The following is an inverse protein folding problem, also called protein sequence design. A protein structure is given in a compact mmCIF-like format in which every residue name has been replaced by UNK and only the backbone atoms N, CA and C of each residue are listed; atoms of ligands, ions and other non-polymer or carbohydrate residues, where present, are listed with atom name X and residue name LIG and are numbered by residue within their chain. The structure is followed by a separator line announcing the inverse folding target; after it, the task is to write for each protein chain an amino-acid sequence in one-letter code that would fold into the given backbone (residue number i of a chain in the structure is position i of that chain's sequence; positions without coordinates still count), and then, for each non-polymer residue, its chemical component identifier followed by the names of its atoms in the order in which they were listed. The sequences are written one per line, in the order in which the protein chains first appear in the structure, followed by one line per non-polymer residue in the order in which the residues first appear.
data_IF_662567704382
#
_entry.id   IF_662567704382
#
_cell.length_a   1.000
_cell.length_b   1.000
_cell.length_c   1.000
_cell.angle_alpha   90.00
_cell.angle_beta   90.00
_cell.angle_gamma   90.00
#
_symmetry.space_group_name_H-M   'P 1'
#
loop_
_entity.id
_entity.type
_entity.pdbx_description
1 polymer ?
#
# COMPACT_ATOMS: atom_id res chain seq x y z
N UNK A 1 36.36 31.95 36.91
CA UNK A 1 36.43 31.11 35.04
C UNK A 1 35.61 29.94 35.17
N UNK A 2 34.92 30.01 35.24
CA UNK A 2 34.02 27.91 35.24
C UNK A 2 33.05 28.11 34.29
N UNK A 3 33.83 27.08 33.63
CA UNK A 3 32.45 26.98 31.97
C UNK A 3 31.14 25.88 32.94
N UNK A 4 30.39 26.40 32.70
CA UNK A 4 29.06 25.41 33.00
C UNK A 4 28.77 24.97 31.73
N UNK A 5 28.91 23.67 31.75
CA UNK A 5 27.86 22.68 30.80
C UNK A 5 26.93 22.76 30.52
N UNK A 6 25.82 23.20 29.37
CA UNK A 6 24.92 23.47 29.38
C UNK A 6 24.09 21.69 28.32
N UNK A 7 23.66 21.05 29.51
CA UNK A 7 23.25 20.07 29.20
C UNK A 7 22.35 19.62 27.34
N UNK A 8 22.97 19.26 26.92
CA UNK A 8 22.32 18.55 25.61
C UNK A 8 21.21 17.69 25.61
N UNK A 9 19.94 18.60 25.75
CA UNK A 9 18.60 17.74 26.09
C UNK A 9 18.35 16.86 24.38
N UNK A 10 18.60 15.74 24.85
CA UNK A 10 18.21 14.60 23.61
C UNK A 10 16.98 14.27 24.34
N UNK A 11 16.03 15.30 23.55
CA UNK A 11 14.58 15.09 23.57
C UNK A 11 14.80 14.32 22.01
N UNK A 12 14.44 13.15 21.99
CA UNK A 12 14.39 12.36 20.62
C UNK A 12 12.54 11.66 21.27
N UNK A 13 11.89 13.04 20.48
CA UNK A 13 10.56 13.05 20.68
C UNK A 13 10.11 12.28 19.33
N UNK A 14 10.21 10.67 19.80
CA UNK A 14 9.60 9.99 18.90
C UNK A 14 8.05 10.45 18.72
N UNK A 15 7.70 11.13 17.39
CA UNK A 15 6.43 11.24 16.90
C UNK A 15 5.74 10.10 17.21
N UNK A 16 4.62 9.95 18.22
CA UNK A 16 4.19 8.85 18.48
C UNK A 16 3.05 9.31 16.97
N UNK A 17 2.81 8.43 16.16
CA UNK A 17 2.05 8.13 14.53
C UNK A 17 0.69 7.81 15.37
N UNK A 18 -0.13 8.83 14.75
CA UNK A 18 -1.92 8.58 14.94
C UNK A 18 -2.20 7.15 14.72
N UNK A 19 -3.24 6.75 15.27
CA UNK A 19 -3.92 5.39 14.66
C UNK A 19 -4.84 6.26 14.10
N UNK A 20 -5.49 5.38 12.23
CA UNK A 20 -6.47 5.82 12.25
C UNK A 20 -7.82 6.06 12.67
N UNK A 21 -8.61 5.58 13.77
CA UNK A 21 -9.20 5.90 14.92
C UNK A 21 -9.22 7.09 15.52
N UNK A 22 -7.92 7.38 15.67
CA UNK A 22 -7.68 8.85 16.67
C UNK A 22 -7.31 9.76 16.30
N UNK A 23 -7.50 9.65 14.79
CA UNK A 23 -7.94 10.94 13.82
C UNK A 23 -9.52 11.41 13.62
N UNK A 24 -9.38 12.62 14.27
CA UNK A 24 -10.64 13.16 14.06
C UNK A 24 -11.38 13.38 12.50
N UNK A 25 -12.48 13.27 12.45
CA UNK A 25 -13.49 13.51 11.05
C UNK A 25 -12.95 14.46 10.52
N UNK A 26 -12.66 14.53 9.19
CA UNK A 26 -12.58 15.90 8.07
C UNK A 26 -12.68 15.56 7.01
N UNK A 27 -12.45 16.76 5.90
CA UNK A 27 -13.02 17.11 4.64
C UNK A 27 -11.38 16.29 3.58
N UNK A 28 -10.41 16.60 4.45
CA UNK A 28 -9.01 17.36 3.76
C UNK A 28 -7.92 16.61 5.27
N UNK A 29 -7.71 15.27 5.41
CA UNK A 29 -6.73 14.72 5.97
C UNK A 29 -5.13 14.13 5.21
N UNK A 30 -5.90 13.43 4.59
CA UNK A 30 -4.61 12.66 4.05
C UNK A 30 -4.33 13.29 2.34
N UNK A 31 -5.06 14.49 1.72
CA UNK A 31 -5.19 15.04 0.77
C UNK A 31 -4.39 16.68 1.42
N UNK A 32 -3.26 16.63 1.35
CA UNK A 32 -2.64 17.94 1.84
C UNK A 32 -1.75 18.69 0.44
N UNK A 33 -1.67 20.33 0.90
CA UNK A 33 -1.94 21.11 -0.22
C UNK A 33 -0.27 20.79 -0.93
N UNK A 34 1.05 21.00 0.27
CA UNK A 34 2.02 20.48 -0.22
C UNK A 34 2.66 18.90 -0.28
N UNK A 35 2.79 18.82 -1.87
CA UNK A 35 3.59 16.96 -2.01
C UNK A 35 4.34 16.61 -1.41
N UNK A 36 5.41 17.66 -0.92
CA UNK A 36 5.87 16.93 0.29
C UNK A 36 5.49 16.19 1.67
N UNK A 37 4.66 17.02 1.98
CA UNK A 37 3.91 16.26 3.60
C UNK A 37 2.76 15.53 3.20
N UNK A 38 2.55 14.92 1.81
CA UNK A 38 1.46 13.81 1.50
C UNK A 38 2.62 12.78 1.18
N UNK A 39 3.71 13.02 0.58
CA UNK A 39 4.47 11.67 0.69
C UNK A 39 5.24 11.34 1.83
N UNK A 40 5.57 12.31 3.29
CA UNK A 40 6.37 12.16 3.64
C UNK A 40 4.68 11.73 5.20
N UNK A 41 3.60 11.49 4.54
CA UNK A 41 2.67 11.61 5.46
C UNK A 41 2.63 10.09 6.27
N UNK A 42 2.35 10.33 7.42
CA UNK A 42 2.66 8.31 7.97
C UNK A 42 1.51 8.69 9.40
N UNK A 43 0.79 7.21 9.26
CA UNK A 43 -0.46 7.03 9.90
C UNK A 43 -0.37 5.68 10.27
N UNK A 44 -1.13 5.03 10.79
CA UNK A 44 -1.20 3.56 11.43
C UNK A 44 -2.46 3.21 11.67
N UNK A 45 -2.37 1.77 11.32
CA UNK A 45 -4.03 0.83 12.17
C UNK A 45 -3.35 -0.29 12.47
N UNK A 46 -4.09 -1.33 12.87
CA UNK A 46 -3.82 -2.55 13.43
C UNK A 46 -3.68 -3.70 12.33
N UNK A 47 -3.02 -4.18 12.00
CA UNK A 47 -2.50 -5.42 11.61
C UNK A 47 -3.91 -6.50 11.39
N UNK A 48 -4.34 -7.10 10.46
CA UNK A 48 -5.15 -7.79 10.28
C UNK A 48 -5.86 -8.64 10.90
N UNK A 49 -4.67 -9.02 11.65
CA UNK A 49 -5.05 -10.04 12.70
C UNK A 49 -5.67 -9.20 14.35
N UNK A 50 -5.34 -8.10 14.14
CA UNK A 50 -5.74 -6.96 14.91
C UNK A 50 -4.44 -6.74 16.15
N UNK A 51 -3.06 -7.85 16.03
CA UNK A 51 -2.32 -8.07 17.15
C UNK A 51 -1.45 -6.87 17.24
N UNK A 52 -1.22 -5.81 16.28
CA UNK A 52 -0.13 -4.99 16.20
C UNK A 52 -0.41 -4.01 15.68
N UNK A 53 0.44 -2.58 15.89
CA UNK A 53 0.43 -1.86 15.23
C UNK A 53 1.00 -1.70 13.25
N UNK A 54 0.30 -1.40 12.72
CA UNK A 54 1.49 -1.08 11.39
C UNK A 54 0.98 0.35 10.63
N UNK A 55 2.48 0.57 10.46
CA UNK A 55 2.23 2.16 9.27
C UNK A 55 1.50 1.80 8.11
N UNK A 56 0.85 2.60 7.62
CA UNK A 56 -0.14 2.48 6.34
C UNK A 56 0.80 2.23 5.42
N UNK A 57 0.83 1.35 4.32
CA UNK A 57 1.55 1.54 3.45
C UNK A 57 1.28 2.62 1.68
N UNK A 58 2.38 3.36 1.22
CA UNK A 58 2.41 4.22 0.62
C UNK A 58 0.66 4.51 -0.37
N UNK A 59 0.06 3.35 -1.28
CA UNK A 59 -0.59 2.69 -2.00
C UNK A 59 -2.21 3.02 -1.29
N UNK A 60 -1.84 2.89 0.07
CA UNK A 60 -3.40 3.10 1.36
C UNK A 60 -3.50 4.65 1.39
N UNK A 61 -2.39 4.78 1.33
CA UNK A 61 -2.37 6.90 1.91
C UNK A 61 -2.88 7.14 0.94
N UNK A 62 -2.34 6.59 -0.79
CA UNK A 62 -2.81 7.59 -2.35
C UNK A 62 -4.10 7.35 -1.84
N UNK A 63 -5.02 5.95 -2.03
CA UNK A 63 -6.48 5.80 -2.17
C UNK A 63 -7.27 6.60 -1.27
N UNK A 64 -6.95 6.69 -0.15
CA UNK A 64 -7.80 7.68 1.18
C UNK A 64 -7.49 9.35 0.82
N UNK A 65 -6.52 9.87 0.35
CA UNK A 65 -6.40 11.07 -0.51
C UNK A 65 -6.77 11.42 -1.52
N UNK A 66 -7.01 10.90 -2.63
CA UNK A 66 -7.55 10.39 -3.95
C UNK A 66 -8.88 10.21 -3.93
N UNK A 67 -9.42 9.33 -2.63
CA UNK A 67 -11.18 9.63 -2.37
C UNK A 67 -11.13 10.87 -1.94
N UNK A 68 -11.15 11.30 -0.92
CA UNK A 68 -10.91 12.63 -0.65
C UNK A 68 -11.52 13.62 -1.57
N UNK A 69 -10.33 14.11 -2.85
CA UNK A 69 -10.73 14.71 -3.82
C UNK A 69 -11.58 14.14 -4.48
N UNK A 70 -11.98 12.72 -5.04
CA UNK A 70 -12.80 12.10 -5.76
C UNK A 70 -14.10 12.66 -5.23
N UNK A 71 -14.76 12.65 -3.54
CA UNK A 71 -15.79 12.55 -3.58
C UNK A 71 -16.41 14.51 -3.14
N UNK A 72 -15.09 15.13 -3.11
CA UNK A 72 -15.46 16.62 -3.78
C UNK A 72 -15.96 16.64 -5.13
N UNK A 73 -14.88 16.29 -5.89
CA UNK A 73 -15.19 16.40 -7.24
C UNK A 73 -16.73 15.67 -8.25
N UNK A 74 -17.43 14.83 -6.85
CA UNK A 74 -18.12 13.75 -7.46
C UNK A 74 -17.91 12.89 -8.29
N UNK A 75 -17.12 12.29 -8.51
CA UNK A 75 -15.95 11.46 -9.97
C UNK A 75 -15.06 10.66 -9.26
N UNK A 76 -15.19 9.32 -9.70
CA UNK A 76 -13.88 8.16 -9.56
C UNK A 76 -14.17 7.83 -8.38
N UNK A 77 -13.72 6.42 -7.56
CA UNK A 77 -13.41 5.87 -6.37
C UNK A 77 -11.93 4.92 -6.65
N UNK A 78 -11.45 5.09 -5.98
CA UNK A 78 -9.87 4.50 -5.85
C UNK A 78 -9.78 3.59 -4.63
N UNK A 79 -9.37 1.92 -4.65
CA UNK A 79 -9.31 0.88 -4.05
C UNK A 79 -7.61 0.96 -3.77
N UNK A 80 -7.03 0.30 -3.00
CA UNK A 80 -6.12 -0.42 -2.52
C UNK A 80 -6.14 -1.84 -2.44
N UNK A 81 -5.00 -2.52 -2.69
CA UNK A 81 -4.96 -3.47 -2.70
C UNK A 81 -3.45 -4.03 -1.58
N UNK A 82 -2.96 -4.81 -1.13
CA UNK A 82 -1.70 -5.12 -0.99
C UNK A 82 -0.63 -5.27 -1.55
N UNK A 83 0.50 -4.41 -1.64
CA UNK A 83 1.74 -4.35 -2.56
C UNK A 83 2.20 -6.24 -2.07
N UNK A 84 2.51 -6.75 -3.69
CA UNK A 84 3.17 -8.09 -3.43
C UNK A 84 4.18 -8.57 -2.45
N UNK A 85 4.99 -6.85 -2.42
CA UNK A 85 6.24 -7.46 -1.25
C UNK A 85 5.11 -7.47 0.08
N UNK A 86 3.95 -7.50 0.62
CA UNK A 86 3.02 -7.26 1.65
C UNK A 86 2.13 -8.84 1.90
N UNK A 87 2.26 -9.20 0.95
CA UNK A 87 1.98 -10.40 0.43
C UNK A 87 2.40 -11.69 1.21
N UNK A 88 3.99 -11.32 0.46
CA UNK A 88 5.48 -12.25 1.21
C UNK A 88 5.16 -12.19 2.71
N UNK A 89 5.02 -10.99 3.50
CA UNK A 89 5.61 -10.52 4.70
C UNK A 89 4.20 -11.21 5.33
N UNK A 90 3.09 -11.33 5.27
CA UNK A 90 1.75 -11.76 5.88
C UNK A 90 2.02 -13.19 6.43
N UNK A 91 2.20 -13.62 7.61
CA UNK A 91 2.04 -14.64 8.11
C UNK A 91 0.74 -15.47 7.97
N UNK A 92 0.52 -16.24 8.20
CA UNK A 92 -0.79 -17.21 7.74
C UNK A 92 -0.50 -18.37 8.90
N UNK A 93 -1.46 -18.47 9.27
CA UNK A 93 -1.26 -19.54 10.78
C UNK A 93 -3.02 -20.50 10.43
N UNK A 94 -2.87 -21.93 10.11
CA UNK A 94 -1.74 -21.82 9.48
C UNK A 94 -1.05 -21.64 8.31
N UNK A 95 0.28 -22.12 7.63
CA UNK A 95 0.84 -21.40 6.80
C UNK A 95 -0.16 -21.68 5.15
N UNK A 96 -0.84 -23.10 4.97
CA UNK A 96 -1.36 -22.96 4.08
C UNK A 96 -2.72 -22.17 3.93
N UNK A 97 -2.74 -21.31 4.78
CA UNK A 97 -4.17 -20.26 4.71
C UNK A 97 -3.32 -19.00 3.79
N UNK A 98 -2.22 -19.18 3.38
CA UNK A 98 -1.88 -18.44 3.12
C UNK A 98 -1.38 -18.31 1.11
N UNK A 99 -1.14 -17.38 0.61
CA UNK A 99 -1.15 -18.04 -1.08
C UNK A 99 -0.35 -18.00 -1.30
N UNK A 100 -0.04 -19.72 -2.42
CA UNK A 100 1.05 -20.08 -3.14
C UNK A 100 2.28 -18.75 -3.47
N UNK A 101 3.85 -19.27 -2.78
CA UNK A 101 5.11 -17.60 -3.48
C UNK A 101 4.88 -17.29 -4.80
N UNK A 102 4.11 -18.43 -6.02
CA UNK A 102 4.05 -18.22 -7.63
C UNK A 102 2.92 -17.53 -7.83
N UNK A 103 1.96 -17.43 -6.82
CA UNK A 103 0.04 -17.04 -7.29
C UNK A 103 0.35 -15.95 -7.39
N UNK A 104 1.34 -15.34 -6.80
CA UNK A 104 1.88 -13.42 -7.10
C UNK A 104 2.24 -13.12 -8.83
N UNK A 105 1.53 -12.47 -9.58
CA UNK A 105 1.29 -11.95 -10.90
C UNK A 105 1.66 -10.83 -10.89
N UNK A 106 2.28 -10.29 -11.78
CA UNK A 106 2.99 -9.21 -12.32
C UNK A 106 1.45 -8.21 -12.41
N UNK A 107 0.78 -9.01 -12.71
CA UNK A 107 -0.50 -8.18 -12.78
C UNK A 107 -1.53 -7.62 -12.25
N UNK A 108 -1.33 -8.21 -10.22
CA UNK A 108 -1.98 -7.32 -9.46
C UNK A 108 -1.58 -6.40 -9.39
N UNK A 109 -2.33 -5.29 -9.22
CA UNK A 109 -2.16 -3.49 -9.38
C UNK A 109 -1.77 -3.52 -7.50
N UNK A 110 -1.34 -2.56 -7.51
CA UNK A 110 -1.32 -1.88 -5.74
C UNK A 110 -2.96 -0.90 -5.50
N UNK A 111 -3.09 -0.21 -6.44
CA UNK A 111 -4.23 0.61 -6.35
C UNK A 111 -5.24 0.08 -7.79
N UNK A 112 -6.73 0.11 -7.60
CA UNK A 112 -7.23 0.36 -8.71
C UNK A 112 -8.35 1.51 -8.80
N UNK A 113 -8.58 2.47 -9.70
CA UNK A 113 -9.60 2.90 -9.87
C UNK A 113 -10.66 2.41 -10.68
N UNK A 114 -11.97 2.55 -10.43
CA UNK A 114 -13.52 2.81 -10.97
C UNK A 114 -13.95 3.93 -11.18
N UNK A 115 -14.17 3.96 -12.65
CA UNK A 115 -16.05 5.27 -12.45
C UNK A 115 -16.80 4.44 -11.43
N UNK A 116 -16.87 6.38 -10.87
CA UNK A 116 -18.31 5.91 -9.75
C UNK A 116 -18.58 7.44 -10.06
N UNK A 117 -20.23 7.50 -9.69
CA UNK A 117 -20.69 8.62 -9.52
C UNK A 117 -21.13 8.79 -7.91
N UNK A 118 -20.71 10.06 -7.40
CA UNK A 118 -21.16 10.29 -5.88
C UNK A 118 -22.27 10.81 -6.11
N UNK A 119 -23.25 10.46 -5.25
CA UNK A 119 -24.68 11.39 -4.33
C UNK A 119 -23.78 12.12 -3.65
N UNK A 120 -25.00 13.75 -3.66
CA UNK A 120 -24.81 14.38 -2.07
C UNK A 120 -25.20 14.01 -1.15
N UNK A 121 -25.97 12.60 -0.73
CA UNK A 121 -25.84 11.83 0.07
C UNK A 121 -24.84 11.31 0.59
N UNK A 122 -24.07 10.26 -0.73
CA UNK A 122 -23.19 9.62 -0.28
C UNK A 122 -21.91 10.51 -0.03
N UNK A 123 -22.17 11.59 -0.60
CA UNK A 123 -20.61 12.95 -0.14
C UNK A 123 -20.77 12.84 1.26
N UNK A 124 -21.91 13.56 1.38
CA UNK A 124 -21.82 14.02 3.01
C UNK A 124 -21.53 12.39 4.18
N UNK A 125 -22.17 11.38 3.88
CA UNK A 125 -22.08 10.38 4.35
C UNK A 125 -20.63 9.96 4.62
N UNK A 126 -19.67 10.37 3.69
CA UNK A 126 -18.26 9.71 3.31
C UNK A 126 -17.95 10.74 4.72
N UNK A 127 -17.80 11.88 4.46
CA UNK A 127 -17.22 13.44 5.04
C UNK A 127 -17.32 13.24 6.74
N UNK A 128 -18.33 12.85 7.08
CA UNK A 128 -19.02 12.37 8.70
C UNK A 128 -18.42 10.85 8.87
N UNK A 129 -18.17 10.36 8.17
CA UNK A 129 -17.04 8.68 8.56
C UNK A 129 -16.18 8.81 8.97
N UNK A 130 -15.67 8.17 10.28
CA UNK A 130 -14.67 8.14 10.50
C UNK A 130 -13.45 7.89 9.88
N UNK A 131 -12.02 8.00 9.59
CA UNK A 131 -11.61 7.90 8.49
C UNK A 131 -10.66 6.21 8.23
N UNK A 132 -11.17 5.33 9.76
CA UNK A 132 -10.88 3.58 9.88
C UNK A 132 -12.11 3.62 8.79
N UNK A 133 -13.23 3.99 9.23
CA UNK A 133 -14.48 3.21 7.60
C UNK A 133 -13.65 3.82 6.33
N UNK A 134 -13.47 4.99 5.88
CA UNK A 134 -13.37 5.17 5.08
C UNK A 134 -12.21 4.46 4.40
N UNK A 135 -11.04 4.07 4.99
CA UNK A 135 -9.66 3.07 5.41
C UNK A 135 -10.55 1.70 4.51
N UNK A 136 -11.53 1.16 5.52
CA UNK A 136 -12.19 -0.08 5.62
C UNK A 136 -12.87 0.15 4.21
N UNK A 137 -13.51 0.86 3.60
CA UNK A 137 -14.01 1.05 2.57
C UNK A 137 -13.65 1.22 1.31
N UNK A 138 -12.01 1.80 1.64
CA UNK A 138 -11.23 1.88 0.36
C UNK A 138 -9.71 -0.03 0.13
N UNK A 139 -10.36 -0.77 1.06
CA UNK A 139 -9.85 -2.11 1.12
C UNK A 139 -10.57 -3.11 -0.31
N UNK A 140 -9.83 -3.70 -1.01
CA UNK A 140 -10.88 -3.77 -2.45
C UNK A 140 -10.59 -5.60 -1.84
N UNK A 141 -9.62 -5.88 -0.94
CA UNK A 141 -10.24 -7.38 -0.71
C UNK A 141 -11.75 -7.45 0.78
N UNK A 142 -12.07 -6.15 1.19
CA UNK A 142 -13.10 -6.10 1.77
C UNK A 142 -14.30 -5.76 1.21
N UNK A 143 -14.18 -4.62 0.49
CA UNK A 143 -15.13 -4.79 -0.61
C UNK A 143 -14.97 -4.06 -1.74
N UNK A 144 -15.07 -5.35 -2.25
CA UNK A 144 -14.83 -5.38 -3.73
C UNK A 144 -16.42 -4.92 -5.08
N UNK A 145 -15.74 -4.34 -5.97
CA UNK A 145 -17.38 -4.09 -6.58
C UNK A 145 -17.97 -4.75 -7.24
N UNK A 146 -18.95 -4.82 -7.91
CA UNK A 146 -19.55 -5.80 -8.27
C UNK A 146 -18.64 -6.24 -9.72
N UNK A 147 -18.98 -7.92 -9.86
CA UNK A 147 -17.78 -8.94 -10.40
C UNK A 147 -17.74 -7.72 -12.54
N UNK A 148 -18.79 -7.40 -12.67
CA UNK A 148 -19.25 -6.76 -14.09
C UNK A 148 -17.96 -5.42 -14.09
N UNK A 149 -17.90 -4.46 -12.96
CA UNK A 149 -16.89 -3.46 -12.98
C UNK A 149 -15.87 -3.12 -13.73
N UNK A 150 -15.95 -2.23 -14.89
CA UNK A 150 -14.45 -1.98 -15.20
C UNK A 150 -13.51 -1.35 -14.38
N UNK A 151 -12.46 -1.87 -14.33
CA UNK A 151 -11.13 -1.40 -13.38
C UNK A 151 -10.15 -0.91 -14.22
N UNK A 152 -9.37 -0.23 -13.74
CA UNK A 152 -8.14 0.65 -13.84
C UNK A 152 -7.10 0.01 -13.15
N UNK A 153 -5.77 -0.66 -13.39
CA UNK A 153 -4.98 -1.08 -12.90
C UNK A 153 -3.82 -0.24 -12.73
N UNK A 154 -3.40 0.60 -11.09
CA UNK A 154 -2.20 0.83 -11.13
C UNK A 154 -1.32 0.41 -10.04
N UNK A 155 -0.20 0.56 -10.94
CA UNK A 155 0.94 0.68 -10.06
C UNK A 155 1.61 1.55 -8.97
N UNK A 156 1.75 1.26 -7.91
CA UNK A 156 2.35 2.42 -7.27
C UNK A 156 3.79 2.33 -6.43
N UNK A 157 4.76 3.09 -6.72
CA UNK A 157 6.29 2.84 -6.48
C UNK A 157 6.35 4.06 -5.04
N UNK A 158 7.10 3.78 -4.17
CA UNK A 158 7.36 5.06 -3.67
C UNK A 158 8.79 5.09 -3.26
N UNK A 159 9.59 3.92 -3.80
CA UNK A 159 11.05 4.26 -3.67
C UNK A 159 11.55 2.84 -4.35
N UNK A 160 12.90 2.73 -4.06
CA UNK A 160 13.40 1.88 -5.12
C UNK A 160 13.22 0.57 -4.57
N UNK A 161 12.74 -0.05 -3.78
CA UNK A 161 12.26 -1.14 -3.40
C UNK A 161 11.43 -1.65 -3.44
N UNK A 162 10.23 -0.51 -4.36
CA UNK A 162 8.95 -1.24 -4.38
C UNK A 162 9.08 -1.39 -6.50
N UNK A 163 9.39 -3.22 -6.52
CA UNK A 163 9.51 -3.56 -7.85
C UNK A 163 7.78 -2.88 -8.83
N UNK A 164 8.53 -2.75 -10.10
CA UNK A 164 7.64 -2.21 -11.02
C UNK A 164 7.30 -2.90 -12.34
N UNK A 165 6.56 -3.56 -12.96
CA UNK A 165 6.40 -4.72 -13.99
C UNK A 165 5.72 -3.97 -14.99
N UNK A 166 5.85 -4.39 -16.48
CA UNK A 166 5.59 -4.47 -17.81
C UNK A 166 4.21 -5.60 -17.17
N UNK A 167 2.99 -5.21 -17.76
CA UNK A 167 1.60 -5.98 -17.96
C UNK A 167 0.86 -6.17 -19.54
N UNK A 168 0.45 -6.94 -19.75
CA UNK A 168 -0.72 -7.48 -21.20
C UNK A 168 -1.52 -6.25 -20.97
N UNK A 169 -2.30 -6.25 -19.99
CA UNK A 169 -3.09 -5.73 -19.94
C UNK A 169 -2.72 -3.85 -20.07
N UNK A 170 -3.77 -3.50 -20.07
CA UNK A 170 -3.68 -1.43 -20.35
C UNK A 170 -3.66 -1.08 -18.87
N UNK A 171 -2.37 -0.76 -17.78
CA UNK A 171 -2.35 -0.23 -16.69
C UNK A 171 -1.55 0.91 -16.72
N UNK A 172 -1.40 1.28 -15.16
CA UNK A 172 -0.65 2.76 -15.53
C UNK A 172 0.04 2.05 -14.35
N UNK A 173 0.96 3.28 -14.09
CA UNK A 173 2.25 3.41 -12.57
C UNK A 173 1.95 4.65 -12.34
N UNK A 174 1.93 4.72 -10.81
CA UNK A 174 2.00 6.23 -9.88
C UNK A 174 3.45 6.06 -9.36
N UNK A 175 4.66 7.17 -9.76
CA UNK A 175 5.90 7.15 -8.85
C UNK A 175 5.41 8.27 -7.62
N UNK A 176 5.59 7.61 -6.57
CA UNK A 176 5.62 8.56 -5.77
C UNK A 176 7.05 9.45 -5.13
N UNK A 177 7.73 10.30 -6.38
CA UNK A 177 8.02 11.18 -6.12
C UNK A 177 8.03 12.55 -5.72
N UNK A 178 8.57 13.68 -5.93
CA UNK A 178 8.21 14.73 -5.61
C UNK A 178 9.15 15.92 -7.02
N UNK A 179 8.53 16.24 -8.45
CA UNK A 179 7.07 16.01 -8.28
C UNK A 179 6.38 14.56 -8.12
N UNK A 180 4.93 14.28 -8.59
CA UNK A 180 4.41 12.93 -8.46
C UNK A 180 4.77 12.58 -10.20
N UNK A 181 4.74 11.48 -10.49
CA UNK A 181 4.82 10.69 -12.18
C UNK A 181 3.36 9.96 -11.92
N UNK A 182 2.87 10.15 -13.46
CA UNK A 182 1.46 9.00 -13.97
C UNK A 182 1.81 9.04 -14.96
N UNK A 183 1.31 8.02 -15.72
CA UNK A 183 1.03 7.69 -17.22
C UNK A 183 0.98 6.14 -17.13
N UNK A 184 0.75 5.95 -18.15
CA UNK A 184 0.81 4.28 -18.87
C UNK A 184 2.37 3.33 -18.78
N UNK A 185 1.69 2.08 -18.34
CA UNK A 185 2.59 1.06 -17.77
C UNK A 185 3.74 1.02 -19.16
N UNK A 186 3.09 1.29 -20.54
CA UNK A 186 3.65 0.33 -21.24
C UNK A 186 4.44 2.15 -22.25
N UNK A 187 4.43 3.24 -21.74
CA UNK A 187 4.88 4.56 -21.91
C UNK A 187 6.00 4.82 -20.95
N UNK A 188 5.60 4.72 -19.47
CA UNK A 188 6.50 5.00 -18.62
C UNK A 188 7.80 3.93 -18.38
N UNK A 189 7.52 2.58 -18.86
CA UNK A 189 7.91 1.30 -18.90
C UNK A 189 9.43 1.28 -20.02
N UNK A 190 8.74 2.18 -20.86
CA UNK A 190 9.79 2.37 -22.27
C UNK A 190 10.68 3.48 -21.47
N UNK A 191 10.82 4.24 -20.78
CA UNK A 191 11.75 4.95 -19.80
C UNK A 191 12.46 4.74 -19.14
N UNK A 192 11.77 3.59 -18.17
CA UNK A 192 12.46 3.09 -17.09
C UNK A 192 13.19 2.05 -17.68
N UNK A 193 12.78 1.12 -18.39
CA UNK A 193 13.70 0.35 -19.27
C UNK A 193 13.11 -1.33 -18.22
N UNK A 194 15.13 -1.67 -18.81
CA UNK A 194 14.94 -3.19 -18.02
C UNK A 194 15.89 -3.30 -16.88
N UNK A 195 15.64 -3.83 -15.94
CA UNK A 195 17.08 -3.70 -14.84
C UNK A 195 18.50 -4.63 -15.55
N UNK A 196 19.21 -3.88 -15.43
CA UNK A 196 20.51 -3.96 -15.55
C UNK A 196 21.36 -4.79 -15.38
N UNK A 197 20.53 -6.24 -14.39
CA UNK A 197 20.97 -7.39 -14.35
C UNK A 197 19.51 -8.24 -14.19
N UNK A 198 19.88 -9.15 -14.60
CA UNK A 198 18.43 -10.43 -14.72
C UNK A 198 17.82 -10.87 -13.20
N UNK A 199 17.07 -10.32 -12.66
CA UNK A 199 16.45 -10.87 -11.43
C UNK A 199 15.75 -12.13 -11.53
N UNK A 200 15.69 -13.05 -10.41
CA UNK A 200 15.15 -13.93 -9.70
C UNK A 200 14.20 -13.76 -9.09
N UNK A 201 12.93 -15.14 -9.85
CA UNK A 201 11.52 -14.66 -9.22
C UNK A 201 11.04 -14.97 -10.44
N UNK A 202 9.31 -14.83 -9.66
CA UNK A 202 8.46 -15.02 -10.32
C UNK A 202 8.29 -13.85 -11.22
N UNK A 203 7.67 -13.97 -12.26
CA UNK A 203 7.81 -12.65 -13.37
C UNK A 203 8.70 -11.83 -13.32
N UNK A 204 10.02 -12.21 -13.66
CA UNK A 204 10.96 -11.36 -13.35
C UNK A 204 11.47 -10.88 -15.32
N UNK A 205 11.19 -11.48 -15.95
CA UNK A 205 11.28 -11.23 -17.64
C UNK A 205 10.50 -10.07 -17.39
N UNK A 206 9.35 -10.10 -16.83
CA UNK A 206 7.98 -9.10 -17.05
C UNK A 206 8.62 -7.32 -15.78
N UNK A 207 9.85 -7.67 -14.83
CA UNK A 207 10.19 -6.69 -14.52
C UNK A 207 10.85 -5.38 -15.09
N UNK A 208 10.41 -4.31 -14.47
CA UNK A 208 10.73 -3.07 -14.99
C UNK A 208 11.93 -2.09 -14.60
N UNK A 209 12.86 -1.46 -14.71
CA UNK A 209 13.83 -1.19 -14.32
C UNK A 209 13.73 -0.25 -12.84
N UNK A 210 14.61 0.36 -12.27
CA UNK A 210 14.06 1.59 -11.53
C UNK A 210 14.61 2.98 -12.53
N UNK A 211 13.19 3.90 -11.61
CA UNK A 211 13.67 5.46 -12.86
C UNK A 211 14.93 5.74 -11.79
N UNK A 212 15.92 6.52 -12.18
CA UNK A 212 17.03 7.03 -11.96
C UNK A 212 16.85 8.01 -11.07
N UNK A 213 17.30 8.83 -10.30
CA UNK A 213 17.12 9.89 -9.65
C UNK A 213 16.19 10.36 -9.29
N UNK A 214 14.81 9.82 -9.46
CA UNK A 214 13.66 10.67 -8.72
C UNK A 214 13.20 10.52 -7.34
N UNK A 215 14.00 9.79 -6.90
CA UNK A 215 13.72 9.07 -5.19
C UNK A 215 14.86 10.43 -4.44
N UNK A 216 15.81 10.79 -5.35
CA UNK A 216 16.79 11.82 -4.55
C UNK A 216 16.77 12.99 -4.59
N UNK A 217 15.56 14.11 -5.22
CA UNK A 217 15.09 15.19 -5.62
C UNK A 217 15.12 15.79 -6.85
N UNK A 218 14.36 14.47 -7.92
CA UNK A 218 13.66 15.09 -9.14
C UNK A 218 14.62 13.92 -9.94
N UNK A 219 13.59 13.66 -11.16
CA UNK A 219 14.41 13.07 -12.34
C UNK A 219 15.40 13.84 -13.22
N UNK A 220 16.43 13.20 -13.61
CA UNK A 220 17.19 14.14 -14.45
C UNK A 220 17.14 13.73 -16.40
N UNK A 221 15.82 12.84 -16.47
CA UNK A 221 15.27 12.49 -17.31
C UNK A 221 14.28 13.10 -17.92
N UNK A 222 14.70 13.94 -18.78
CA UNK A 222 13.70 15.17 -20.04
C UNK A 222 12.04 14.47 -20.42
N UNK A 223 12.21 13.28 -20.58
CA UNK A 223 11.62 12.39 -21.07
C UNK A 223 10.08 12.32 -19.81
N UNK A 224 10.87 11.89 -18.62
CA UNK A 224 9.67 11.76 -18.12
C UNK A 224 8.64 13.47 -17.38
N UNK A 225 9.38 14.48 -17.85
CA UNK A 225 8.79 15.55 -17.69
C UNK A 225 7.19 15.80 -18.24
N UNK A 226 6.64 14.95 -18.81
CA UNK A 226 5.50 15.23 -19.64
C UNK A 226 4.78 14.37 -18.63
N UNK A 227 4.50 13.78 -17.64
CA UNK A 227 4.57 12.40 -16.94
C UNK A 227 3.78 13.04 -15.45
N UNK A 228 4.63 14.55 -15.14
CA UNK A 228 4.99 15.25 -13.99
C UNK A 228 3.63 15.33 -13.75
N UNK A 229 3.29 15.50 -11.63
CA UNK A 229 2.38 16.10 -11.24
C UNK A 229 2.44 16.37 -10.60
N UNK A 230 2.34 17.74 -10.42
CA UNK A 230 3.03 18.74 -9.41
C UNK A 230 2.19 18.46 -8.05
N UNK A 231 0.77 18.08 -8.08
CA UNK A 231 -0.14 17.84 -6.89
C UNK A 231 -0.92 16.76 -6.96
N UNK A 232 -1.13 16.66 -5.88
CA UNK A 232 -2.65 15.62 -5.72
C UNK A 232 -3.77 15.59 -6.74
N UNK A 233 -4.22 16.53 -6.85
CA UNK A 233 -5.25 17.14 -7.69
C UNK A 233 -4.90 17.13 -9.17
N UNK A 234 -3.98 17.53 -9.43
CA UNK A 234 -3.08 17.02 -11.05
C UNK A 234 -3.13 15.52 -11.28
N UNK A 235 -2.36 15.00 -10.38
CA UNK A 235 -2.90 13.85 -10.54
C UNK A 235 -4.09 12.65 -10.72
N UNK A 236 -5.28 13.34 -9.64
CA UNK A 236 -6.35 12.97 -9.58
C UNK A 236 -7.50 13.12 -11.17
N UNK A 237 -6.39 14.60 -11.60
CA UNK A 237 -7.41 14.68 -12.77
C UNK A 237 -6.84 14.20 -14.15
N UNK A 238 -5.54 13.58 -14.37
CA UNK A 238 -4.82 12.57 -15.19
C UNK A 238 -5.49 11.62 -15.31
N UNK A 239 -5.72 11.08 -14.00
CA UNK A 239 -6.36 9.33 -13.64
C UNK A 239 -7.64 9.53 -14.45
N UNK A 240 -8.58 10.83 -13.95
CA UNK A 240 -9.81 10.79 -14.27
C UNK A 240 -9.51 10.09 -16.08
N UNK A 241 -9.15 11.63 -16.54
CA UNK A 241 -8.85 11.68 -18.32
C UNK A 241 -8.16 10.30 -19.08
N UNK A 242 -6.70 9.99 -18.26
CA UNK A 242 -6.68 8.83 -18.94
C UNK A 242 -7.25 7.30 -18.57
N UNK A 243 -8.22 7.33 -17.65
CA UNK A 243 -8.88 6.38 -17.52
C UNK A 243 -10.73 6.81 -18.25
N UNK A 244 -10.93 7.31 -19.10
CA UNK A 244 -11.58 7.40 -19.59
C UNK A 244 -11.78 6.70 -20.74
N UNK A 245 -13.34 5.99 -21.12
CA UNK A 245 -13.65 4.63 -21.52
C UNK A 245 -13.16 4.86 -23.44
N UNK A 246 -13.55 6.17 -23.70
CA UNK A 246 -13.36 6.65 -25.11
C UNK A 246 -11.37 6.89 -25.21
N UNK A 247 -10.52 7.14 -24.07
CA UNK A 247 -8.90 7.38 -23.82
C UNK A 247 -8.47 5.70 -24.09
N UNK A 248 -8.50 5.15 -23.04
CA UNK A 248 -8.41 4.04 -22.66
C UNK A 248 -8.95 2.54 -22.39
N UNK A 249 -9.17 1.69 -22.56
CA UNK A 249 -9.94 0.32 -22.13
C UNK A 249 -9.41 0.06 -21.25
N UNK A 250 -10.74 -0.13 -20.18
CA UNK A 250 -10.32 -0.92 -18.92
C UNK A 250 -9.48 -1.73 -18.98
N UNK A 251 -8.80 -1.95 -17.98
CA UNK A 251 -7.89 -3.00 -17.05
C UNK A 251 -8.28 -4.28 -17.46
N UNK A 252 -9.30 -4.57 -16.71
CA UNK A 252 -9.57 -5.66 -16.57
C UNK A 252 -11.37 -5.17 -15.46
N UNK A 253 -12.09 -6.32 -15.94
CA UNK A 253 -13.35 -6.21 -14.50
C UNK A 253 -12.34 -6.87 -13.38
N UNK A 254 -13.77 -6.27 -12.00
CA UNK A 254 -13.56 -7.01 -11.14
C UNK A 254 -13.43 -7.97 -11.05
N UNK A 255 -14.38 -8.96 -11.35
CA UNK A 255 -14.42 -10.67 -11.24
C UNK A 255 -12.29 -11.40 -11.75
N UNK A 256 -12.38 -10.32 -13.16
CA UNK A 256 -11.17 -11.33 -13.70
C UNK A 256 -9.81 -10.55 -12.44
N UNK A 257 -10.27 -9.14 -11.87
CA UNK A 257 -9.26 -9.00 -10.34
C UNK A 257 -9.38 -10.02 -9.82
N UNK A 258 -10.66 -10.66 -8.94
CA UNK A 258 -10.47 -11.27 -8.34
C UNK A 258 -10.31 -12.63 -8.84
N UNK A 259 -9.96 -13.34 -9.69
CA UNK A 259 -9.51 -14.50 -10.36
C UNK A 259 -8.14 -14.54 -10.13
N UNK A 260 -8.07 -12.96 -10.62
CA UNK A 260 -6.09 -13.11 -10.10
C UNK A 260 -5.34 -12.90 -8.93
N UNK A 261 -6.07 -12.65 -8.05
CA UNK A 261 -5.78 -12.45 -6.62
C UNK A 261 -5.30 -13.74 -6.44
N UNK A 262 -4.12 -13.50 -5.45
CA UNK A 262 -3.50 -15.19 -4.68
C UNK A 262 -4.70 -15.06 -3.85
N UNK A 263 -4.83 -16.69 -4.30
CA UNK A 263 -5.96 -17.48 -3.18
C UNK A 263 -4.78 -18.81 -2.38
N UNK A 264 -5.73 -19.09 -0.79
CA UNK A 264 -4.85 -20.53 -0.76
C UNK A 264 -4.91 -21.59 -1.68
N UNK A 265 -4.00 -22.25 -1.47
CA UNK A 265 -4.15 -23.38 -2.58
C UNK A 265 -5.08 -24.37 -1.83
N UNK A 266 -4.82 -24.81 -0.78
CA UNK A 266 -5.95 -25.74 0.43
C UNK A 266 -6.62 -25.16 1.28
N UNK A 267 -7.62 -24.52 0.85
CA UNK A 267 -9.01 -23.78 1.66
C UNK A 267 -8.85 -24.80 2.78
N UNK A 268 -8.87 -24.77 3.67
CA UNK A 268 -9.39 -25.19 4.90
C UNK A 268 -10.92 -24.93 4.54
N UNK A 269 -11.51 -26.02 4.97
CA UNK A 269 -13.38 -26.47 5.66
C UNK A 269 -13.88 -25.46 6.33
N UNK A 270 -14.26 -24.25 6.19
CA UNK A 270 -14.41 -23.57 7.13
C UNK A 270 -15.52 -24.38 8.70
N UNK A 271 -14.71 -23.58 9.41
CA UNK A 271 -15.73 -24.41 10.80
C UNK A 271 -17.32 -23.64 10.64
N UNK A 272 -17.91 -24.51 10.98
CA UNK A 272 -19.74 -23.99 11.07
C UNK A 272 -19.95 -22.83 12.30
N UNK A 273 -20.08 -21.42 11.98
CA UNK A 273 -20.07 -20.55 12.90
C UNK A 273 -21.43 -21.05 14.02
N UNK A 274 -21.44 -21.11 15.22
CA UNK A 274 -22.58 -21.24 16.34
C UNK A 274 -21.89 -22.83 16.78
N UNK A 275 -21.13 -23.95 16.11
CA UNK A 275 -21.30 -25.00 16.87
C UNK A 275 -19.89 -24.90 17.96
N UNK A 276 -20.57 -25.20 19.31
CA UNK A 276 -19.49 -25.53 20.14
C UNK A 276 -18.45 -26.58 19.75
N UNK A 277 -18.03 -26.68 18.92
CA UNK A 277 -16.80 -27.69 18.84
C UNK A 277 -15.89 -27.63 20.14
N UNK A 278 -16.10 -28.28 21.45
CA UNK A 278 -14.68 -27.97 22.54
C UNK A 278 -14.14 -26.37 22.67
N UNK A 279 -14.14 -26.03 24.35
CA UNK A 279 -13.06 -25.08 24.46
C UNK A 279 -12.15 -24.49 23.46
N UNK A 280 -12.52 -23.46 22.88
CA UNK A 280 -11.01 -23.22 22.48
C UNK A 280 -9.94 -22.94 23.55
N UNK A 281 -8.92 -23.46 23.76
CA UNK A 281 -7.49 -23.26 24.82
C UNK A 281 -7.02 -21.79 24.32
N UNK A 282 -7.15 -21.38 25.28
CA UNK A 282 -7.08 -19.68 25.60
C UNK A 282 -5.70 -19.46 25.14
N UNK A 283 -5.22 -18.78 24.01
CA UNK A 283 -3.64 -18.66 23.27
C UNK A 283 -3.18 -17.93 24.79
N UNK A 284 -4.02 -17.65 25.08
CA UNK A 284 -3.47 -16.34 26.57
C UNK A 284 -2.20 -17.55 27.86
N UNK A 285 -2.39 -18.85 27.66
CA UNK A 285 -1.97 -19.81 28.54
C UNK A 285 -0.40 -20.20 28.27
N UNK A 286 0.57 -19.99 26.68
CA UNK A 286 1.47 -20.34 26.33
C UNK A 286 2.07 -19.03 26.85
N UNK A 287 2.12 -18.65 28.26
CA UNK A 287 3.41 -18.16 28.57
C UNK A 287 4.66 -19.20 28.06
N UNK A 288 5.51 -18.87 27.14
CA UNK A 288 6.83 -18.78 27.16
C UNK A 288 7.65 -18.79 28.53
N UNK A 289 8.07 -19.89 28.97
CA UNK A 289 8.79 -19.92 29.78
C UNK A 289 10.20 -19.75 29.05
N UNK A 290 10.74 -18.58 29.29
CA UNK A 290 11.96 -18.26 28.69
C UNK A 290 13.05 -19.11 29.81
N UNK A 291 13.31 -20.07 29.38
CA UNK A 291 14.38 -20.62 30.19
C UNK A 291 15.84 -19.52 30.33
N UNK A 292 16.32 -19.22 31.46
CA UNK A 292 17.26 -17.77 31.43
C UNK A 292 18.20 -18.32 30.90
N UNK A 293 18.55 -17.62 30.23
CA UNK A 293 19.66 -17.67 28.78
C UNK A 293 21.01 -18.17 29.84
N UNK A 294 21.61 -18.82 29.47
CA UNK A 294 22.84 -19.35 30.27
C UNK A 294 23.89 -17.95 30.34
N UNK A 295 24.37 -17.30 31.12
CA UNK A 295 25.07 -16.47 31.21
C UNK A 295 26.61 -17.05 30.53
N UNK A 296 27.17 -15.93 29.64
CA UNK A 296 28.35 -15.82 29.60
C UNK A 296 29.19 -16.11 30.57
N UNK A 297 29.68 -17.18 30.66
CA UNK A 297 31.05 -17.76 31.65
C UNK A 297 32.31 -16.60 30.44
N UNK A 298 32.44 -15.56 31.53
CA UNK A 298 33.83 -14.82 31.12
C UNK A 298 34.79 -15.81 31.40
N UNK A 299 36.00 -15.43 30.46
CA UNK A 299 37.21 -15.57 31.14
C UNK A 299 38.23 -14.81 32.20
N UNK A 300 38.46 -15.76 33.15
CA UNK A 300 39.53 -15.48 33.69
C UNK A 300 40.46 -17.21 33.90
N UNK A 301 41.80 -16.97 33.80
CA UNK A 301 43.07 -16.79 34.19
C UNK A 301 43.31 -17.62 35.42
N UNK A 302 44.45 -18.33 35.70
CA UNK A 302 45.23 -19.05 36.71
C UNK A 302 45.90 -19.90 36.17
N UNK A 303 46.80 -20.63 35.75
CA UNK A 303 48.53 -20.18 36.54
C UNK A 303 48.26 -21.93 37.45
N UNK A 304 48.91 -22.98 36.71
CA UNK A 304 50.40 -23.60 37.06
C UNK A 304 49.85 -24.91 36.28
#
# INVERSE_FOLDING_TARGET
METADDPVSKASGAKTLLRLREIPTSQRYFWREELSSHIRQQVRDRTHDGANDRPLLPNEIDALALNEIAVLRGAGFFMFLPSRNSWNKQMFDPKNRGPAADSLRASVPSLVFMRYTWTESAQTDYFQSPHRSRFMACDFLLNPPPEATPLYCIQVASDCRYPLYSTEQASFIILRAAPLYFGKTADLGAIIGRPPRKRTGVDSAQRLGQPRGIWDGGSKDERLGRFEQPTLEHLYDAVIAACHPATTPSSMTCGQLLWLLPRPSQPELGIDLGFDSSEPQSRLDVRVHRLPSRAKASDQADEQ
#
